data_IF_874609925558
#
_entry.id   IF_874609925558
#
_cell.length_a   1.000
_cell.length_b   1.000
_cell.length_c   1.000
_cell.angle_alpha   90.00
_cell.angle_beta   90.00
_cell.angle_gamma   90.00
#
_symmetry.space_group_name_H-M   'P 1'
#
loop_
_entity.id
_entity.type
_entity.pdbx_description
1 polymer ?
#
# COMPACT_ATOMS: atom_id res chain seq x y z
N UNK A 1 8.72 17.96 3.82
CA UNK A 1 7.59 18.02 2.57
C UNK A 1 8.06 18.30 1.14
N UNK A 2 7.96 16.51 0.79
CA UNK A 2 8.20 16.84 -0.47
C UNK A 2 6.64 16.67 -0.98
N UNK A 3 5.95 17.51 -1.70
CA UNK A 3 4.96 17.79 -2.18
C UNK A 3 4.92 17.74 -3.91
N UNK A 4 4.69 16.19 -4.16
CA UNK A 4 4.80 16.20 -5.47
C UNK A 4 3.72 17.09 -6.03
N UNK A 5 3.75 18.34 -6.07
CA UNK A 5 3.08 19.72 -7.11
C UNK A 5 2.68 18.82 -8.48
N UNK A 6 2.26 18.21 -8.40
CA UNK A 6 1.17 18.02 -10.34
C UNK A 6 0.13 18.83 -10.04
N UNK A 7 0.66 19.77 -11.35
CA UNK A 7 -0.95 20.58 -11.61
C UNK A 7 -1.98 20.12 -12.30
N UNK A 8 -3.25 20.60 -11.11
CA UNK A 8 -4.57 20.74 -12.06
C UNK A 8 -5.18 20.35 -10.58
N UNK A 9 -6.25 22.14 -10.59
CA UNK A 9 -7.38 21.87 -9.95
C UNK A 9 -8.38 21.20 -10.15
N UNK A 10 -8.67 19.99 -9.55
CA UNK A 10 -9.90 19.05 -10.19
C UNK A 10 -10.91 18.91 -8.63
N UNK A 11 -11.96 19.60 -8.72
CA UNK A 11 -12.81 19.74 -7.23
C UNK A 11 -13.38 18.14 -6.89
N UNK A 12 -12.58 17.66 -6.39
CA UNK A 12 -13.34 15.89 -5.52
C UNK A 12 -11.81 16.21 -4.55
N UNK A 13 -12.21 15.54 -3.42
CA UNK A 13 -12.11 15.44 -2.53
C UNK A 13 -10.54 14.59 -2.82
N UNK A 14 -9.46 15.05 -2.99
CA UNK A 14 -8.34 14.66 -3.00
C UNK A 14 -7.58 13.69 -2.08
N UNK A 15 -7.56 12.25 -2.47
CA UNK A 15 -7.30 11.73 -2.07
C UNK A 15 -5.57 11.50 -2.20
N UNK A 16 -4.78 11.86 -1.36
CA UNK A 16 -3.15 11.98 -1.21
C UNK A 16 -2.40 11.24 -0.30
N UNK A 17 -1.38 11.02 -0.73
CA UNK A 17 -0.52 9.81 0.07
C UNK A 17 0.88 10.48 0.49
N UNK A 18 0.98 10.71 1.53
CA UNK A 18 2.39 11.39 2.27
C UNK A 18 3.37 10.18 2.03
N UNK A 19 4.50 10.76 1.21
CA UNK A 19 5.59 10.45 1.37
C UNK A 19 6.58 11.01 2.16
N UNK A 20 7.09 10.62 3.49
CA UNK A 20 8.00 11.20 4.10
C UNK A 20 9.08 10.12 4.70
N UNK A 21 10.18 10.78 5.30
CA UNK A 21 10.74 10.15 6.19
C UNK A 21 10.79 9.78 7.40
N UNK A 22 11.27 9.12 8.14
CA UNK A 22 10.61 8.65 9.98
C UNK A 22 10.80 9.90 10.66
N UNK A 23 12.23 11.26 10.08
CA UNK A 23 12.24 12.24 11.04
C UNK A 23 11.44 13.30 10.45
N UNK A 24 10.82 12.97 9.18
CA UNK A 24 10.01 13.94 8.95
C UNK A 24 8.39 13.47 9.59
N UNK A 25 8.26 12.68 9.74
CA UNK A 25 6.50 11.60 10.07
C UNK A 25 6.39 12.25 11.48
N UNK A 26 7.41 12.85 12.48
CA UNK A 26 7.64 13.47 13.96
C UNK A 26 6.02 14.31 14.29
N UNK A 27 4.86 14.09 15.28
CA UNK A 27 4.54 15.24 14.88
C UNK A 27 2.90 15.18 14.07
N UNK A 28 3.22 14.16 13.36
CA UNK A 28 2.51 13.49 12.19
C UNK A 28 1.34 12.42 12.67
N UNK A 29 0.28 12.17 12.30
CA UNK A 29 -0.16 10.87 12.68
C UNK A 29 -1.45 10.58 11.89
N UNK A 30 -1.36 9.28 11.42
CA UNK A 30 -2.07 9.20 9.94
C UNK A 30 -3.02 7.23 10.32
N UNK A 31 -3.95 7.22 10.04
CA UNK A 31 -5.23 6.27 10.14
C UNK A 31 -4.12 4.67 9.24
N UNK A 32 -3.51 4.96 8.57
CA UNK A 32 -2.48 3.84 7.97
C UNK A 32 -1.12 4.55 8.07
N UNK A 33 -0.38 3.84 8.15
CA UNK A 33 1.21 4.03 8.06
C UNK A 33 2.11 2.75 7.36
N UNK A 34 2.55 2.93 6.12
CA UNK A 34 3.86 1.76 5.49
C UNK A 34 5.27 2.11 6.03
N UNK A 35 5.38 1.78 6.74
CA UNK A 35 7.02 1.64 6.88
C UNK A 35 7.79 0.63 5.74
N UNK A 36 8.32 1.56 5.00
CA UNK A 36 9.29 0.60 3.90
C UNK A 36 10.48 -0.04 4.09
N UNK A 37 11.12 -1.09 3.42
CA UNK A 37 12.58 -0.88 3.84
C UNK A 37 13.53 -1.23 4.90
N UNK A 38 12.81 -1.69 5.94
CA UNK A 38 13.06 -2.41 7.40
C UNK A 38 14.03 -3.24 6.80
N UNK A 39 15.39 -3.10 6.62
CA UNK A 39 16.54 -4.53 6.51
C UNK A 39 17.65 -4.32 7.13
N UNK A 40 18.27 -5.11 7.49
CA UNK A 40 19.37 -5.10 8.66
C UNK A 40 20.43 -4.45 8.40
N UNK A 41 20.83 -3.90 6.69
CA UNK A 41 21.85 -2.67 6.79
C UNK A 41 21.04 -1.19 6.72
N UNK A 42 19.21 -1.01 6.49
CA UNK A 42 19.08 0.53 5.97
C UNK A 42 18.83 0.48 7.48
N UNK A 43 18.13 -0.39 8.30
CA UNK A 43 17.76 -0.21 9.39
C UNK A 43 17.99 -1.04 10.84
N UNK A 44 18.71 -0.48 11.87
CA UNK A 44 19.67 0.24 11.99
C UNK A 44 20.68 0.60 10.56
N UNK A 45 20.59 1.63 10.82
CA UNK A 45 21.80 1.94 9.17
C UNK A 45 23.24 1.45 9.50
N UNK A 46 24.17 0.22 8.66
CA UNK A 46 25.10 -0.40 9.09
C UNK A 46 26.09 0.75 9.33
N UNK A 47 26.20 1.65 9.53
CA UNK A 47 27.21 2.64 9.94
C UNK A 47 27.51 3.08 11.34
N UNK A 48 25.53 2.68 11.70
CA UNK A 48 25.27 2.54 13.27
C UNK A 48 25.93 1.25 13.84
N UNK A 49 27.09 1.69 14.84
CA UNK A 49 27.69 0.49 15.74
C UNK A 49 27.91 0.75 16.92
N UNK A 50 27.96 2.24 17.51
CA UNK A 50 27.82 2.45 18.84
C UNK A 50 26.27 2.14 19.49
N UNK A 51 26.47 1.68 20.63
CA UNK A 51 24.64 1.38 21.53
C UNK A 51 23.96 2.63 21.47
N UNK A 52 24.39 3.65 21.63
CA UNK A 52 23.70 5.12 21.63
C UNK A 52 22.97 5.85 19.77
N UNK A 53 24.18 5.03 19.44
CA UNK A 53 23.65 5.17 17.61
C UNK A 53 22.76 4.35 17.63
N UNK A 54 22.52 2.93 17.85
CA UNK A 54 21.53 1.59 17.88
C UNK A 54 20.65 2.57 18.79
N UNK A 55 20.38 2.94 19.99
CA UNK A 55 19.22 3.41 20.54
C UNK A 55 18.37 4.43 19.69
N UNK A 56 19.30 5.21 19.09
CA UNK A 56 18.34 6.42 18.29
C UNK A 56 17.93 5.88 17.60
N UNK A 57 18.23 5.18 16.32
CA UNK A 57 17.52 4.54 15.54
C UNK A 57 16.59 3.44 15.89
N UNK A 58 16.38 3.10 16.96
CA UNK A 58 15.46 2.33 17.66
C UNK A 58 14.57 3.22 18.10
N UNK A 59 14.62 4.64 18.42
CA UNK A 59 13.85 5.49 18.85
C UNK A 59 13.07 6.33 17.65
N UNK A 60 14.01 6.19 16.22
CA UNK A 60 13.46 6.28 15.23
C UNK A 60 12.37 5.43 14.71
N UNK A 61 12.51 4.30 14.63
CA UNK A 61 11.59 3.29 14.14
C UNK A 61 10.38 3.08 15.09
N UNK A 62 10.55 3.19 16.58
CA UNK A 62 9.54 3.42 17.33
C UNK A 62 8.65 4.51 17.25
N UNK A 63 8.88 5.95 16.61
CA UNK A 63 8.55 6.97 16.42
C UNK A 63 7.61 6.46 15.49
N UNK A 64 8.21 5.98 14.11
CA UNK A 64 7.37 5.69 12.53
C UNK A 64 6.65 4.59 13.02
N UNK A 65 6.56 3.53 13.91
CA UNK A 65 5.41 2.47 14.31
C UNK A 65 4.23 3.26 14.78
N UNK A 66 4.32 4.01 16.07
CA UNK A 66 3.13 4.74 16.64
C UNK A 66 2.94 6.19 15.89
N UNK A 67 2.92 6.25 14.37
CA UNK A 67 2.76 7.22 14.01
C UNK A 67 0.93 6.27 12.97
N UNK A 68 1.11 5.59 13.11
CA UNK A 68 -0.44 4.54 12.58
C UNK A 68 -1.29 4.74 13.81
N UNK A 69 -2.79 4.76 13.58
CA UNK A 69 -3.88 4.70 14.36
C UNK A 69 -4.42 3.79 14.29
N UNK A 70 -4.54 2.84 12.88
CA UNK A 70 -5.51 1.86 13.02
C UNK A 70 -4.65 0.83 12.00
N UNK A 71 -3.70 0.73 10.98
CA UNK A 71 -2.98 0.13 10.56
C UNK A 71 -1.50 0.69 10.17
N UNK A 72 -0.73 -0.30 10.42
CA UNK A 72 1.09 -0.37 10.11
C UNK A 72 1.31 -1.65 9.36
N UNK A 73 1.64 -1.10 8.12
CA UNK A 73 2.49 -2.20 7.62
C UNK A 73 3.74 -1.94 7.51
N UNK A 74 4.65 -2.98 7.61
CA UNK A 74 5.88 -2.72 7.39
C UNK A 74 6.58 -4.14 6.38
N UNK A 75 7.18 -3.50 5.27
CA UNK A 75 8.12 -3.80 4.34
C UNK A 75 9.44 -4.60 4.47
N UNK A 76 9.73 -5.79 4.55
CA UNK A 76 11.11 -6.26 4.78
C UNK A 76 11.37 -7.11 3.25
N UNK A 77 13.14 -6.59 3.12
CA UNK A 77 13.83 -7.86 1.76
C UNK A 77 13.70 -9.40 2.86
N UNK A 78 13.42 -10.26 2.23
CA UNK A 78 13.22 -11.81 2.57
C UNK A 78 14.53 -12.35 2.63
N UNK A 79 15.64 -11.77 2.33
CA UNK A 79 16.71 -12.24 2.60
C UNK A 79 17.63 -11.60 3.80
N UNK A 80 16.83 -10.54 4.52
CA UNK A 80 17.45 -9.68 5.10
C UNK A 80 17.30 -8.87 5.93
N UNK A 81 16.10 -9.38 6.71
CA UNK A 81 15.06 -8.66 7.95
C UNK A 81 16.36 -8.16 9.02
N UNK A 82 15.21 -6.81 9.37
CA UNK A 82 15.84 -6.05 10.92
C UNK A 82 16.04 -7.12 11.23
N UNK A 83 16.77 -6.96 12.53
CA UNK A 83 16.52 -7.17 13.87
C UNK A 83 15.36 -6.39 15.09
N UNK A 84 15.22 -5.52 14.56
CA UNK A 84 13.77 -4.39 15.15
C UNK A 84 12.71 -4.81 14.67
N UNK A 85 12.55 -5.62 14.11
CA UNK A 85 11.59 -6.78 13.58
C UNK A 85 10.99 -7.65 14.93
N UNK A 86 12.13 -8.07 15.35
CA UNK A 86 11.90 -9.01 16.52
C UNK A 86 10.98 -8.25 17.94
N UNK A 87 11.12 -6.64 18.09
CA UNK A 87 10.89 -6.09 19.02
C UNK A 87 9.57 -5.75 18.83
N UNK A 88 9.25 -6.13 17.71
CA UNK A 88 7.55 -5.54 17.54
C UNK A 88 6.93 -6.76 17.84
N UNK A 89 5.83 -6.25 18.35
CA UNK A 89 5.08 -7.34 19.20
C UNK A 89 4.04 -8.03 18.62
N UNK A 90 4.63 -9.67 18.83
CA UNK A 90 4.44 -10.94 17.97
C UNK A 90 2.82 -11.79 17.31
N UNK A 91 2.46 -11.11 18.64
CA UNK A 91 0.49 -11.17 18.44
C UNK A 91 -0.54 -10.87 17.47
N UNK A 92 0.23 -9.83 17.07
CA UNK A 92 -0.41 -9.31 15.64
C UNK A 92 -0.07 -9.24 14.18
N UNK A 93 1.33 -9.90 14.51
CA UNK A 93 2.38 -10.02 13.22
C UNK A 93 1.35 -11.10 12.22
N UNK A 94 1.09 -10.71 11.30
CA UNK A 94 1.09 -11.56 10.22
C UNK A 94 2.34 -11.87 8.65
N UNK A 95 3.24 -12.55 8.41
CA UNK A 95 3.90 -12.42 7.51
C UNK A 95 2.76 -12.41 6.32
N UNK A 96 3.33 -11.20 5.45
CA UNK A 96 2.54 -11.26 4.15
C UNK A 96 3.26 -11.25 3.19
N UNK A 97 3.68 -11.54 2.09
CA UNK A 97 4.57 -12.33 1.23
C UNK A 97 4.12 -11.39 -0.48
N UNK A 98 2.70 -11.16 -0.56
CA UNK A 98 2.62 -10.48 -1.47
C UNK A 98 1.78 -9.19 -1.55
N UNK A 99 1.81 -7.87 -1.88
CA UNK A 99 1.22 -6.74 -1.88
C UNK A 99 -0.48 -7.00 -1.78
N UNK A 100 -0.28 -7.95 -2.64
CA UNK A 100 -2.09 -8.85 -2.87
C UNK A 100 -2.65 -8.80 -1.58
N UNK A 101 -2.42 -9.85 -1.14
CA UNK A 101 -2.49 -10.20 0.40
C UNK A 101 -2.89 -9.32 1.47
N UNK A 102 -2.19 -7.96 0.96
CA UNK A 102 -2.36 -6.98 1.94
C UNK A 102 -3.89 -6.55 1.71
N UNK A 103 -3.51 -5.94 -0.10
CA UNK A 103 -4.97 -5.31 -0.26
C UNK A 103 -6.19 -6.04 -0.23
N UNK A 104 -6.20 -7.19 -0.02
CA UNK A 104 -7.26 -8.24 0.14
C UNK A 104 -7.49 -8.41 1.63
N UNK A 105 -6.62 -8.21 2.80
CA UNK A 105 -6.80 -8.28 4.00
C UNK A 105 -7.55 -6.62 4.59
N UNK A 106 -6.56 -5.70 3.68
CA UNK A 106 -7.43 -4.59 3.82
C UNK A 106 -8.69 -3.99 3.97
N UNK A 107 -8.38 -4.37 2.35
CA UNK A 107 -9.76 -4.02 1.44
C UNK A 107 -10.51 -5.48 0.92
N UNK A 108 -11.09 -5.73 1.90
CA UNK A 108 -11.87 -6.97 1.39
C UNK A 108 -12.70 -6.76 0.53
N UNK A 109 -11.98 -7.11 -1.22
CA UNK A 109 -12.81 -7.02 -2.01
C UNK A 109 -13.97 -7.98 -1.73
N UNK A 110 -15.70 -7.16 -1.26
CA UNK A 110 -16.77 -7.79 -1.10
C UNK A 110 -16.92 -8.57 -2.82
N UNK A 111 -16.41 -9.98 -2.26
CA UNK A 111 -16.65 -10.87 -3.59
C UNK A 111 -18.26 -11.16 -4.05
N UNK A 112 -18.89 -10.25 -4.72
CA UNK A 112 -20.14 -10.58 -5.33
C UNK A 112 -20.28 -12.19 -5.74
N UNK A 113 -21.30 -12.37 -5.04
CA UNK A 113 -22.01 -13.67 -5.52
C UNK A 113 -22.00 -14.15 -6.68
N UNK A 114 -21.92 -15.17 -7.55
CA UNK A 114 -21.99 -15.51 -9.02
C UNK A 114 -23.28 -14.71 -9.65
N UNK A 115 -22.76 -13.27 -10.19
CA UNK A 115 -23.89 -12.61 -10.50
C UNK A 115 -23.47 -12.39 -12.17
N UNK A 116 -24.59 -11.97 -12.94
CA UNK A 116 -24.51 -12.16 -14.35
C UNK A 116 -24.11 -10.79 -14.39
N UNK A 117 -22.44 -10.82 -14.60
CA UNK A 117 -21.77 -10.01 -15.70
C UNK A 117 -21.98 -9.57 -16.87
N UNK A 118 -22.05 -8.25 -17.02
CA UNK A 118 -23.46 -7.98 -18.12
C UNK A 118 -22.96 -8.23 -19.69
N UNK A 119 -21.75 -8.96 -19.76
CA UNK A 119 -21.19 -9.32 -20.97
C UNK A 119 -19.71 -8.80 -21.37
N UNK A 120 -19.78 -7.50 -20.84
CA UNK A 120 -19.16 -6.52 -21.39
C UNK A 120 -17.88 -6.38 -21.09
N UNK A 121 -16.94 -5.99 -22.27
CA UNK A 121 -15.67 -6.44 -22.16
C UNK A 121 -14.60 -4.95 -22.08
N UNK A 122 -13.62 -5.09 -21.63
CA UNK A 122 -12.80 -3.82 -21.49
C UNK A 122 -11.35 -4.40 -21.79
N UNK A 123 -10.85 -3.16 -23.08
CA UNK A 123 -8.92 -3.25 -22.86
C UNK A 123 -8.73 -2.33 -21.98
N UNK A 124 -7.78 -2.68 -21.01
CA UNK A 124 -6.82 -2.27 -21.10
C UNK A 124 -5.27 -2.25 -20.81
N UNK A 125 -4.74 -1.08 -21.39
CA UNK A 125 -3.22 -0.81 -22.20
C UNK A 125 -2.36 -1.94 -21.44
N UNK A 126 -2.60 -2.11 -20.25
CA UNK A 126 -1.44 -3.03 -19.27
C UNK A 126 -2.12 -4.32 -19.29
N UNK A 127 -3.09 -4.65 -18.86
CA UNK A 127 -3.94 -5.48 -18.51
C UNK A 127 -4.72 -6.47 -19.71
N UNK A 128 -4.56 -6.17 -20.68
CA UNK A 128 -5.22 -6.62 -22.08
C UNK A 128 -6.53 -6.70 -21.65
N UNK A 129 -7.55 -7.59 -22.60
CA UNK A 129 -9.14 -8.01 -22.55
C UNK A 129 -9.33 -8.56 -20.92
N UNK A 130 -10.49 -7.49 -20.52
CA UNK A 130 -10.90 -7.92 -19.08
C UNK A 130 -12.22 -8.12 -19.31
N UNK A 131 -13.29 -8.99 -18.49
CA UNK A 131 -14.96 -8.75 -18.35
C UNK A 131 -14.92 -7.65 -17.50
N UNK A 132 -16.41 -7.08 -17.54
CA UNK A 132 -16.35 -6.53 -16.27
C UNK A 132 -17.55 -7.73 -15.60
N UNK A 133 -17.10 -7.90 -14.50
CA UNK A 133 -17.65 -8.42 -13.27
C UNK A 133 -18.93 -7.13 -12.94
N UNK A 134 -18.10 -6.25 -12.28
CA UNK A 134 -19.61 -5.23 -11.41
C UNK A 134 -18.85 -3.85 -11.87
N UNK A 135 -20.22 -3.01 -11.41
CA UNK A 135 -19.73 -1.42 -11.84
C UNK A 135 -19.72 -1.08 -10.56
N UNK A 136 -18.93 -0.86 -9.43
CA UNK A 136 -18.87 -0.30 -8.33
C UNK A 136 -19.11 1.23 -8.29
N UNK A 137 -18.93 1.80 -8.74
CA UNK A 137 -19.43 3.49 -8.90
C UNK A 137 -19.21 3.81 -10.36
N UNK A 138 -19.95 5.20 -10.62
CA UNK A 138 -19.64 5.71 -12.40
C UNK A 138 -18.66 5.48 -13.14
N UNK A 139 -16.98 5.29 -12.20
CA UNK A 139 -15.60 5.33 -12.72
C UNK A 139 -14.99 4.50 -12.53
N UNK A 140 -16.07 3.34 -11.33
CA UNK A 140 -15.13 2.12 -10.95
C UNK A 140 -15.85 1.23 -11.25
N UNK A 141 -14.99 0.07 -11.55
CA UNK A 141 -15.25 -1.43 -12.62
C UNK A 141 -14.62 -1.97 -11.94
N UNK A 142 -14.72 -3.33 -11.17
CA UNK A 142 -14.30 -4.40 -11.18
C UNK A 142 -13.76 -5.33 -12.23
N UNK A 143 -13.35 -5.51 -13.08
CA UNK A 143 -12.73 -6.34 -13.67
C UNK A 143 -11.93 -7.53 -13.62
N UNK A 144 -12.48 -8.57 -14.28
CA UNK A 144 -11.72 -10.15 -14.49
C UNK A 144 -10.80 -10.04 -15.54
N UNK A 145 -9.32 -9.77 -15.57
CA UNK A 145 -8.64 -10.44 -16.31
C UNK A 145 -8.42 -11.55 -16.40
N UNK A 146 -8.26 -12.38 -17.88
CA UNK A 146 -8.09 -13.95 -17.53
C UNK A 146 -6.73 -14.39 -17.13
N UNK A 147 -5.77 -13.60 -17.04
CA UNK A 147 -4.09 -13.95 -16.69
C UNK A 147 -3.57 -12.89 -15.49
N UNK A 148 -4.52 -12.24 -14.96
CA UNK A 148 -4.15 -11.16 -14.12
C UNK A 148 -5.17 -11.42 -12.74
N UNK A 149 -6.18 -11.90 -12.92
CA UNK A 149 -7.32 -12.04 -12.10
C UNK A 149 -8.09 -10.55 -12.34
N UNK A 150 -8.97 -10.43 -10.87
CA UNK A 150 -9.75 -9.28 -10.80
C UNK A 150 -8.59 -8.45 -10.33
N UNK A 151 -9.53 -7.03 -10.74
CA UNK A 151 -8.75 -5.55 -10.55
C UNK A 151 -9.73 -4.77 -10.77
N UNK A 152 -9.88 -3.84 -9.14
CA UNK A 152 -10.54 -2.48 -9.11
C UNK A 152 -10.11 -1.56 -10.39
N UNK A 153 -10.29 -1.49 -11.53
CA UNK A 153 -10.25 -0.30 -12.03
C UNK A 153 -10.85 0.89 -12.16
N UNK A 154 -10.00 2.29 -11.91
CA UNK A 154 -10.71 3.67 -12.16
C UNK A 154 -10.58 4.14 -13.28
N UNK A 155 -11.98 4.46 -14.20
CA UNK A 155 -11.97 4.47 -15.71
C UNK A 155 -11.52 6.19 -15.80
N UNK A 156 -11.70 7.21 -14.39
CA UNK A 156 -11.04 8.63 -14.49
C UNK A 156 -9.86 8.81 -14.59
N UNK A 157 -8.74 7.22 -14.12
CA UNK A 157 -7.47 7.80 -13.55
C UNK A 157 -6.97 6.28 -15.16
N UNK A 158 -7.11 5.65 -15.44
CA UNK A 158 -6.94 5.22 -16.95
C UNK A 158 -7.82 5.04 -18.17
N UNK A 159 -7.50 5.92 -19.21
CA UNK A 159 -8.24 5.67 -20.36
C UNK A 159 -8.06 4.17 -20.72
N UNK A 160 -10.07 3.59 -20.32
CA UNK A 160 -9.66 2.09 -21.15
C UNK A 160 -11.10 1.93 -22.17
N UNK A 161 -10.47 1.23 -23.08
CA UNK A 161 -12.20 1.48 -24.57
C UNK A 161 -13.19 -0.28 -23.69
N UNK A 162 -14.47 0.43 -24.38
CA UNK A 162 -15.77 -0.66 -23.75
C UNK A 162 -15.38 -1.15 -25.01
N UNK A 163 -16.00 -2.72 -25.29
CA UNK A 163 -15.52 -3.46 -26.01
C UNK A 163 -17.13 -4.40 -26.05
#
# INVERSE_FOLDING_TARGET
>A
RMSLENRENRGGEKTQVFLLTMHNAKGLEFPTVIVSGINSAYMPFFLRKERDEIEEERRLFYVASTRASQLLVISTASDRPSFFLQQVATASYFPVYSFREIVDAIFPVSRPGPGKGDGRFIVHPVFGRGRIIEKISENKFLIHFTEKGDKLIDTSVVKVEFV
#
